data_IF_571732853439
#
_entry.id   IF_571732853439
#
_cell.length_a   1.000
_cell.length_b   1.000
_cell.length_c   1.000
_cell.angle_alpha   90.00
_cell.angle_beta   90.00
_cell.angle_gamma   90.00
#
_symmetry.space_group_name_H-M   'P 1'
#
loop_
_entity.id
_entity.type
_entity.pdbx_description
1 polymer ?
#
# COMPACT_ATOMS: atom_id res chain seq x y z
N UNK A 1 -50.18 3.63 18.06
CA UNK A 1 -48.71 3.08 18.46
C UNK A 1 -47.70 2.84 16.91
N UNK A 2 -47.66 3.87 16.61
CA UNK A 2 -46.91 3.18 15.16
C UNK A 2 -45.01 2.59 15.76
N UNK A 3 -45.27 2.04 15.76
CA UNK A 3 -43.46 1.56 15.83
C UNK A 3 -42.48 1.86 14.54
N UNK A 4 -41.90 3.12 14.90
CA UNK A 4 -40.71 3.30 14.09
C UNK A 4 -39.63 2.32 14.03
N UNK A 5 -39.42 1.69 13.29
CA UNK A 5 -38.06 0.41 12.94
C UNK A 5 -37.35 0.86 12.08
N UNK A 6 -37.03 2.48 11.40
CA UNK A 6 -36.66 2.57 10.45
C UNK A 6 -34.98 3.30 10.89
N UNK A 7 -34.91 3.03 12.33
CA UNK A 7 -33.47 3.91 12.52
C UNK A 7 -32.11 2.60 12.79
N UNK A 8 -32.55 1.47 12.76
CA UNK A 8 -30.94 0.79 13.14
C UNK A 8 -30.06 0.30 11.75
N UNK A 9 -31.50 0.72 10.66
CA UNK A 9 -30.57 0.40 9.21
C UNK A 9 -29.78 1.13 8.72
N UNK A 10 -29.29 2.50 8.90
CA UNK A 10 -28.57 3.27 8.54
C UNK A 10 -27.20 2.94 9.09
N UNK A 11 -26.92 2.82 10.71
CA UNK A 11 -25.75 2.97 10.84
C UNK A 11 -25.03 1.86 10.50
N UNK A 12 -25.51 0.59 9.90
CA UNK A 12 -25.00 -0.56 9.71
C UNK A 12 -24.41 -0.19 8.41
N UNK A 13 -24.90 0.96 7.19
CA UNK A 13 -24.42 1.14 5.69
C UNK A 13 -23.36 2.16 5.60
N UNK A 14 -22.93 3.39 6.74
CA UNK A 14 -21.55 3.70 7.10
C UNK A 14 -21.02 3.39 7.43
N UNK A 15 -20.35 1.77 7.84
CA UNK A 15 -19.42 1.18 8.43
C UNK A 15 -18.95 0.39 6.85
N UNK A 16 -19.79 -0.02 5.96
CA UNK A 16 -19.00 -0.27 5.09
C UNK A 16 -18.46 0.39 4.07
N UNK A 17 -18.42 1.69 4.02
CA UNK A 17 -17.73 2.99 2.97
C UNK A 17 -16.64 3.42 4.08
N UNK A 18 -16.15 2.71 5.23
CA UNK A 18 -14.95 2.62 5.66
C UNK A 18 -13.72 2.16 5.04
N UNK A 19 -13.87 1.21 4.09
CA UNK A 19 -13.29 0.73 3.28
C UNK A 19 -12.36 1.67 2.52
N UNK A 20 -11.51 2.51 2.51
CA UNK A 20 -10.87 3.15 1.65
C UNK A 20 -10.86 2.41 0.82
N UNK A 21 -9.90 3.22 -0.42
CA UNK A 21 -9.26 2.10 -1.50
C UNK A 21 -8.03 1.37 -0.55
N UNK A 22 -8.17 0.16 -0.83
CA UNK A 22 -7.17 -0.54 0.04
C UNK A 22 -5.20 -0.50 -0.76
N UNK A 23 -5.23 -0.27 -2.19
CA UNK A 23 -4.77 0.17 -3.00
C UNK A 23 -3.96 1.75 -3.17
N UNK A 24 -4.50 2.10 -2.51
CA UNK A 24 -4.45 3.85 -2.35
C UNK A 24 -3.13 3.79 -0.97
N UNK A 25 -3.34 3.11 0.52
CA UNK A 25 -2.95 3.01 1.19
C UNK A 25 -1.70 2.00 0.92
N UNK A 26 -1.65 1.11 -0.05
CA UNK A 26 -0.66 0.22 -0.06
C UNK A 26 0.29 1.31 -0.66
N UNK A 27 -0.15 2.11 -1.75
CA UNK A 27 0.57 2.46 -2.39
C UNK A 27 1.64 3.42 -2.23
N UNK A 28 0.46 4.27 -0.77
CA UNK A 28 1.14 5.32 0.34
C UNK A 28 2.13 4.38 0.84
N UNK A 29 1.88 3.66 1.73
CA UNK A 29 3.11 2.95 2.41
C UNK A 29 4.00 2.43 1.60
N UNK A 30 4.44 1.89 0.45
CA UNK A 30 5.27 1.59 -0.25
C UNK A 30 6.20 2.71 -0.50
N UNK A 31 5.59 3.69 -1.74
CA UNK A 31 6.18 4.97 -1.75
C UNK A 31 6.96 5.62 -0.28
N UNK A 32 6.10 5.72 0.67
CA UNK A 32 6.99 6.45 2.12
C UNK A 32 7.84 6.02 2.71
N UNK A 33 8.05 4.78 2.70
CA UNK A 33 8.98 3.37 2.85
C UNK A 33 10.26 3.70 1.88
N UNK A 34 10.13 3.65 0.79
CA UNK A 34 11.01 3.66 -0.09
C UNK A 34 11.50 5.30 -0.11
N UNK A 35 10.95 6.32 -0.09
CA UNK A 35 11.68 7.36 0.30
C UNK A 35 12.25 7.90 1.21
N UNK A 36 11.91 7.10 2.36
CA UNK A 36 12.84 7.08 3.64
C UNK A 36 14.06 6.18 3.41
N UNK A 37 14.06 5.59 3.19
CA UNK A 37 15.24 4.63 2.78
C UNK A 37 16.00 4.91 1.74
N UNK A 38 15.65 5.72 0.97
CA UNK A 38 16.53 6.67 -0.46
C UNK A 38 16.82 8.07 0.31
N UNK A 39 16.54 8.48 1.36
CA UNK A 39 16.49 9.53 2.53
C UNK A 39 17.95 9.19 3.30
N UNK A 40 17.76 8.01 3.26
CA UNK A 40 19.17 7.44 4.17
C UNK A 40 18.64 7.27 5.51
N UNK A 41 17.42 7.27 6.02
CA UNK A 41 16.96 7.07 7.43
C UNK A 41 17.52 5.57 8.04
N UNK A 42 17.33 5.56 9.11
CA UNK A 42 17.23 4.42 9.75
C UNK A 42 15.84 3.36 9.84
N UNK A 43 15.40 2.77 8.95
CA UNK A 43 14.47 1.62 8.53
C UNK A 43 14.66 0.50 8.94
N UNK A 44 13.42 0.07 10.25
CA UNK A 44 14.05 -1.42 10.59
C UNK A 44 13.61 -2.30 9.69
N UNK A 45 14.13 -3.80 9.73
CA UNK A 45 13.03 -4.54 8.46
C UNK A 45 12.07 -5.37 8.77
N UNK A 46 11.46 -4.90 9.40
CA UNK A 46 9.96 -5.40 9.61
C UNK A 46 9.43 -3.84 9.36
N UNK A 47 9.55 -2.78 9.45
CA UNK A 47 9.13 -1.65 8.53
C UNK A 47 9.42 -1.51 7.29
N UNK A 48 10.38 -2.21 6.75
CA UNK A 48 11.04 -2.66 5.43
C UNK A 48 10.44 -3.34 4.44
N UNK A 49 9.70 -4.41 5.44
CA UNK A 49 8.68 -5.70 4.97
C UNK A 49 7.45 -5.50 4.68
N UNK A 50 7.03 -4.54 5.97
CA UNK A 50 5.61 -4.10 5.41
C UNK A 50 5.80 -3.31 4.08
N UNK A 51 6.41 -2.28 4.25
CA UNK A 51 6.75 -1.51 2.99
C UNK A 51 7.03 -2.50 1.65
N UNK A 52 7.71 -3.08 1.24
CA UNK A 52 7.44 -4.26 0.28
C UNK A 52 6.26 -5.08 -0.07
N UNK A 53 5.48 -5.52 1.39
CA UNK A 53 4.30 -6.35 0.78
C UNK A 53 3.63 -5.21 0.53
N UNK A 54 3.19 -4.34 0.99
CA UNK A 54 2.38 -2.73 0.18
C UNK A 54 2.76 -2.66 -1.21
N UNK A 55 4.20 -2.70 -1.40
CA UNK A 55 4.65 -2.61 -2.96
C UNK A 55 3.74 -3.88 -3.87
N UNK A 56 4.24 -4.51 -2.85
CA UNK A 56 3.42 -6.19 -4.08
C UNK A 56 2.53 -6.34 -3.72
N UNK A 57 1.62 -6.15 -3.22
CA UNK A 57 0.00 -5.72 -3.27
C UNK A 57 -0.59 -4.48 -4.04
N UNK A 58 -0.12 -3.30 -4.46
CA UNK A 58 -0.07 -2.29 -5.54
C UNK A 58 0.08 -3.09 -6.66
N UNK A 59 1.11 -3.92 -6.96
CA UNK A 59 1.58 -4.44 -7.84
C UNK A 59 0.98 -5.27 -8.40
N UNK A 60 -0.39 -5.89 -7.74
CA UNK A 60 -0.97 -6.66 -8.00
C UNK A 60 -1.76 -6.21 -8.66
N UNK A 61 -2.74 -5.20 -7.81
CA UNK A 61 -3.98 -4.96 -8.60
C UNK A 61 -3.51 -3.17 -9.13
N UNK A 62 -2.59 -3.09 -9.66
CA UNK A 62 -2.25 -2.14 -10.83
C UNK A 62 -2.41 -2.54 -12.47
N UNK A 63 -2.87 -1.55 -13.02
CA UNK A 63 -3.30 -2.32 -14.32
C UNK A 63 -2.28 -1.43 -15.45
N UNK A 64 -1.85 -0.25 -14.57
CA UNK A 64 -0.76 0.73 -15.96
C UNK A 64 0.42 0.21 -15.49
N UNK A 65 1.10 0.13 -16.96
CA UNK A 65 2.61 0.16 -16.93
C UNK A 65 3.57 1.05 -16.47
N UNK A 66 3.25 2.25 -16.51
CA UNK A 66 4.10 3.13 -15.70
C UNK A 66 3.51 3.10 -14.40
N UNK A 67 2.85 2.89 -13.81
CA UNK A 67 2.41 2.77 -12.30
C UNK A 67 3.13 1.64 -11.75
N UNK A 68 3.02 0.38 -12.18
CA UNK A 68 3.88 -0.47 -11.92
C UNK A 68 5.77 -0.20 -12.13
N UNK A 69 6.07 0.06 -12.99
CA UNK A 69 7.68 0.51 -12.95
C UNK A 69 8.01 1.31 -11.99
N UNK A 70 6.96 2.44 -11.48
CA UNK A 70 7.26 3.17 -10.51
C UNK A 70 7.20 2.34 -8.84
N UNK A 71 6.60 1.66 -9.10
CA UNK A 71 6.31 0.53 -7.88
C UNK A 71 7.31 -0.28 -7.80
N UNK A 72 8.00 -1.00 -8.74
CA UNK A 72 9.12 -1.44 -8.95
C UNK A 72 10.26 -1.26 -8.50
N UNK A 73 10.43 -0.03 -8.67
CA UNK A 73 11.57 0.73 -8.38
C UNK A 73 11.29 1.02 -7.10
N UNK A 74 10.33 1.51 -6.29
CA UNK A 74 10.06 1.83 -5.05
C UNK A 74 10.42 0.43 -3.91
N UNK A 75 9.87 -0.54 -4.59
CA UNK A 75 10.27 -2.02 -4.29
C UNK A 75 11.84 -2.33 -4.02
N UNK A 76 12.82 -2.09 -5.51
CA UNK A 76 13.92 -2.22 -5.20
C UNK A 76 14.66 -1.36 -4.61
N UNK A 77 14.28 0.22 -3.93
CA UNK A 77 14.97 0.93 -2.90
C UNK A 77 14.67 0.45 -1.43
N UNK A 78 13.33 -0.42 -1.18
CA UNK A 78 13.23 -0.63 -0.02
C UNK A 78 14.29 -2.50 0.14
N UNK A 79 14.05 -3.54 -0.69
CA UNK A 79 14.58 -4.67 -0.57
C UNK A 79 15.95 -4.64 -1.24
N UNK A 80 16.44 -3.80 -1.93
CA UNK A 80 17.90 -3.72 -2.63
C UNK A 80 17.57 -3.91 -4.14
N UNK A 81 18.45 -3.83 -5.04
CA UNK A 81 18.61 -4.46 -6.27
C UNK A 81 19.64 -5.95 -6.26
N UNK A 82 19.47 -7.06 -7.22
CA UNK A 82 20.05 -8.06 -7.06
C UNK A 82 21.39 -6.99 -7.70
N UNK A 83 22.86 -8.05 -7.30
CA UNK A 83 23.95 -7.73 -7.97
C UNK A 83 23.72 -7.93 -9.27
N UNK A 84 24.26 -7.07 -10.02
CA UNK A 84 24.37 -6.93 -11.98
C UNK A 84 25.79 -8.23 -12.11
N UNK A 85 25.32 -9.16 -12.46
CA UNK A 85 26.20 -10.65 -13.18
C UNK A 85 27.33 -9.53 -13.89
N UNK A 86 28.52 -10.06 -13.06
CA UNK A 86 29.65 -9.51 -14.07
C UNK A 86 29.98 -10.76 -15.30
N UNK A 87 29.88 -10.49 -16.72
CA UNK A 87 30.27 -10.85 -17.65
C UNK A 87 31.53 -10.36 -17.86
#
# INVERSE_FOLDING_TARGET
MTRSVILPVFIAVTLALAAGPAHAQDVALCFGTADRVVSGETVDEATKQAGHEACQRALAETSSVVQKYHLQEADFDIVGRPPKASN
#
